data_IF_978329346394
#
_entry.id   IF_978329346394
#
_cell.length_a   1.000
_cell.length_b   1.000
_cell.length_c   1.000
_cell.angle_alpha   90.00
_cell.angle_beta   90.00
_cell.angle_gamma   90.00
#
_symmetry.space_group_name_H-M   'P 1'
#
loop_
_entity.id
_entity.type
_entity.pdbx_description
1 polymer ?
#
# COMPACT_ATOMS: atom_id res chain seq x y z
N UNK A 1 -33.11 -67.86 -4.86
CA UNK A 1 -32.20 -66.86 -4.05
C UNK A 1 -30.85 -66.40 -4.38
N UNK A 2 -30.98 -64.97 -5.13
CA UNK A 2 -29.74 -64.88 -6.21
C UNK A 2 -29.05 -63.85 -5.04
N UNK A 3 -27.44 -63.79 -4.31
CA UNK A 3 -27.27 -63.17 -4.38
C UNK A 3 -26.19 -61.96 -5.36
N UNK A 4 -27.22 -60.53 -5.21
CA UNK A 4 -26.22 -59.60 -5.88
C UNK A 4 -25.26 -59.09 -5.19
N UNK A 5 -24.29 -59.02 -5.94
CA UNK A 5 -22.92 -58.43 -5.40
C UNK A 5 -22.56 -57.53 -6.07
N UNK A 6 -22.27 -56.21 -4.97
CA UNK A 6 -22.25 -54.98 -5.32
C UNK A 6 -21.44 -54.69 -6.65
N UNK A 7 -21.08 -54.28 -7.64
CA UNK A 7 -20.66 -53.56 -8.41
C UNK A 7 -19.87 -52.67 -8.26
N UNK A 8 -18.09 -53.35 -8.11
CA UNK A 8 -17.43 -51.88 -7.96
C UNK A 8 -17.47 -50.36 -8.87
N UNK A 9 -17.75 -49.77 -8.16
CA UNK A 9 -17.88 -48.12 -8.49
C UNK A 9 -16.61 -47.51 -9.46
N UNK A 10 -16.37 -47.93 -10.34
CA UNK A 10 -14.95 -47.42 -11.43
C UNK A 10 -15.25 -45.91 -10.86
N UNK A 11 -14.42 -45.32 -10.40
CA UNK A 11 -13.82 -43.90 -10.37
C UNK A 11 -13.39 -43.35 -11.62
N UNK A 12 -14.41 -43.07 -12.40
CA UNK A 12 -14.31 -42.36 -13.80
C UNK A 12 -13.25 -41.18 -13.55
N UNK A 13 -12.39 -41.19 -13.04
CA UNK A 13 -11.33 -39.65 -13.17
C UNK A 13 -12.24 -38.60 -14.08
N UNK A 14 -12.95 -37.21 -13.75
CA UNK A 14 -13.75 -36.76 -14.06
C UNK A 14 -12.46 -35.18 -14.25
N UNK A 15 -11.77 -35.46 -15.87
CA UNK A 15 -10.64 -34.57 -16.25
C UNK A 15 -10.95 -33.40 -15.97
N UNK A 16 -10.58 -32.79 -14.94
CA UNK A 16 -10.98 -31.57 -14.27
C UNK A 16 -10.54 -30.57 -15.11
N UNK A 17 -11.64 -30.11 -16.27
CA UNK A 17 -11.66 -29.29 -17.16
C UNK A 17 -11.02 -27.52 -17.34
N UNK A 18 -10.44 -27.48 -15.95
CA UNK A 18 -9.80 -26.28 -15.58
C UNK A 18 -8.27 -26.80 -15.35
N UNK A 19 -7.81 -27.83 -15.44
CA UNK A 19 -6.43 -28.31 -15.51
C UNK A 19 -5.45 -27.30 -16.49
N UNK A 20 -6.09 -26.92 -17.28
CA UNK A 20 -5.40 -25.86 -18.59
C UNK A 20 -4.80 -24.58 -17.83
N UNK A 21 -5.57 -24.27 -16.63
CA UNK A 21 -5.78 -22.82 -16.22
C UNK A 21 -4.07 -22.52 -14.91
N UNK A 22 -3.38 -23.67 -14.78
CA UNK A 22 -2.15 -23.78 -14.08
C UNK A 22 -1.32 -22.99 -14.43
N UNK A 23 -0.68 -23.31 -16.17
CA UNK A 23 0.09 -22.81 -16.47
C UNK A 23 0.12 -21.28 -16.72
N UNK A 24 -1.09 -20.99 -17.24
CA UNK A 24 -1.64 -19.56 -17.45
C UNK A 24 -1.05 -18.66 -16.08
N UNK A 25 -2.05 -19.32 -15.31
CA UNK A 25 -1.94 -18.81 -14.06
C UNK A 25 -0.50 -18.43 -13.17
N UNK A 26 0.20 -19.81 -13.84
CA UNK A 26 1.81 -19.86 -13.31
C UNK A 26 2.50 -18.37 -14.39
N UNK A 27 2.44 -18.76 -15.10
CA UNK A 27 2.93 -17.38 -16.17
C UNK A 27 2.60 -16.00 -15.78
N UNK A 28 1.22 -16.01 -15.99
CA UNK A 28 0.63 -14.41 -14.67
C UNK A 28 1.42 -14.48 -13.26
N UNK A 29 1.46 -15.17 -12.84
CA UNK A 29 2.01 -15.08 -11.74
C UNK A 29 3.72 -14.66 -11.47
N UNK A 30 4.44 -15.38 -12.61
CA UNK A 30 5.87 -14.93 -12.55
C UNK A 30 6.09 -13.59 -13.38
N UNK A 31 5.18 -13.63 -14.49
CA UNK A 31 5.51 -11.97 -15.00
C UNK A 31 4.74 -10.91 -14.61
N UNK A 32 3.60 -10.95 -13.26
CA UNK A 32 3.56 -10.15 -12.47
C UNK A 32 4.55 -9.52 -11.67
N UNK A 33 5.16 -10.93 -10.93
CA UNK A 33 5.72 -10.65 -9.84
C UNK A 33 7.50 -10.32 -10.38
N UNK A 34 7.72 -10.97 -12.02
CA UNK A 34 8.34 -10.14 -12.82
C UNK A 34 8.92 -8.68 -12.94
N UNK A 35 7.59 -7.96 -13.17
CA UNK A 35 6.97 -6.91 -13.31
C UNK A 35 7.16 -5.95 -12.16
N UNK A 36 6.71 -6.69 -10.80
CA UNK A 36 6.65 -6.00 -9.47
C UNK A 36 8.27 -5.70 -9.42
N UNK A 37 9.06 -6.51 -9.42
CA UNK A 37 10.77 -6.03 -9.15
C UNK A 37 11.52 -5.67 -10.10
N UNK A 38 11.16 -5.42 -11.38
CA UNK A 38 11.57 -4.41 -11.73
C UNK A 38 10.79 -3.15 -12.32
N UNK A 39 9.76 -2.92 -11.66
CA UNK A 39 9.28 -1.81 -11.20
C UNK A 39 9.72 -0.84 -10.31
N UNK A 40 10.10 -2.06 -8.85
CA UNK A 40 10.16 -1.64 -7.51
C UNK A 40 11.37 -0.80 -7.05
N UNK A 41 11.65 -0.39 -6.08
CA UNK A 41 12.67 0.72 -5.82
C UNK A 41 14.04 0.24 -5.73
N UNK A 42 14.08 -1.31 -6.03
CA UNK A 42 15.32 -1.63 -5.68
C UNK A 42 15.68 -1.77 -7.00
N UNK A 43 15.08 -1.85 -8.18
CA UNK A 43 15.34 -2.36 -9.33
C UNK A 43 16.34 -1.19 -10.40
N UNK A 44 15.84 -0.06 -9.99
CA UNK A 44 16.29 1.15 -10.13
C UNK A 44 16.60 2.52 -9.16
N UNK A 45 18.02 2.23 -8.94
CA UNK A 45 18.10 3.76 -8.22
C UNK A 45 18.07 4.98 -9.73
N UNK A 46 17.28 5.17 -9.38
CA UNK A 46 17.06 6.26 -10.56
C UNK A 46 18.68 7.09 -10.59
N UNK A 47 19.42 7.26 -12.39
CA UNK A 47 20.48 8.38 -12.04
C UNK A 47 20.22 9.66 -11.06
N UNK A 48 20.86 9.86 -10.08
CA UNK A 48 20.38 11.40 -9.07
C UNK A 48 20.17 12.20 -10.17
N UNK A 49 18.84 12.91 -9.69
CA UNK A 49 18.63 14.15 -10.38
C UNK A 49 19.61 14.87 -10.21
N UNK A 50 20.38 15.66 -11.68
CA UNK A 50 20.81 16.64 -11.50
C UNK A 50 21.15 17.82 -10.36
N UNK A 51 22.20 17.78 -9.92
CA UNK A 51 22.51 18.63 -8.81
C UNK A 51 22.43 20.12 -8.67
N UNK A 52 20.92 20.99 -8.34
CA UNK A 52 20.69 22.32 -9.22
C UNK A 52 21.92 23.31 -9.17
N UNK A 53 21.87 23.75 -10.10
CA UNK A 53 22.60 25.40 -10.36
C UNK A 53 22.00 26.50 -10.41
N UNK A 54 23.11 27.43 -10.11
CA UNK A 54 22.40 28.90 -10.90
C UNK A 54 22.32 29.13 -12.47
N UNK A 55 21.27 29.90 -13.00
CA UNK A 55 20.93 29.21 -14.33
C UNK A 55 20.48 30.90 -15.18
N UNK A 56 21.05 31.54 -16.12
CA UNK A 56 20.16 32.17 -16.37
C UNK A 56 19.08 32.46 -17.73
N UNK A 57 18.62 31.36 -17.59
CA UNK A 57 17.54 30.95 -18.59
C UNK A 57 17.36 29.64 -18.37
N UNK A 58 16.20 29.10 -18.02
CA UNK A 58 15.31 27.82 -18.26
C UNK A 58 15.36 27.03 -19.52
N UNK A 59 15.85 26.05 -19.97
CA UNK A 59 15.96 25.37 -21.51
C UNK A 59 16.06 23.92 -21.03
N UNK A 60 16.15 23.08 -22.01
CA UNK A 60 15.78 21.78 -21.87
C UNK A 60 17.51 21.01 -21.37
N UNK A 61 16.98 20.42 -20.28
CA UNK A 61 18.04 19.49 -19.59
C UNK A 61 18.61 20.84 -18.40
N UNK A 62 18.03 21.85 -18.07
CA UNK A 62 18.41 22.53 -17.25
C UNK A 62 17.93 21.75 -15.75
N UNK A 63 18.44 22.07 -14.54
CA UNK A 63 18.62 22.22 -12.83
C UNK A 63 18.81 22.96 -12.35
N UNK A 64 17.78 24.25 -12.06
CA UNK A 64 18.00 25.73 -11.87
C UNK A 64 17.70 25.52 -9.96
N UNK A 65 18.37 26.17 -9.46
CA UNK A 65 18.51 26.67 -7.95
C UNK A 65 17.90 28.35 -8.49
N UNK A 66 16.64 28.22 -6.65
CA UNK A 66 15.79 29.34 -6.86
C UNK A 66 16.50 30.84 -7.05
N UNK A 67 17.52 30.62 -6.33
CA UNK A 67 18.71 32.55 -6.69
C UNK A 67 19.19 32.30 -7.97
N UNK A 68 18.65 31.43 -9.45
CA UNK A 68 18.83 31.58 -10.59
C UNK A 68 18.27 33.27 -11.00
N UNK A 69 18.71 34.20 -11.81
CA UNK A 69 18.21 35.27 -12.51
C UNK A 69 17.14 35.34 -12.76
N UNK A 70 16.79 33.88 -13.61
CA UNK A 70 15.34 32.80 -14.16
C UNK A 70 14.14 33.61 -13.54
N UNK A 71 14.30 34.13 -12.37
CA UNK A 71 12.99 33.55 -11.41
C UNK A 71 12.34 34.73 -11.58
N UNK A 72 11.67 35.67 -11.54
CA UNK A 72 10.73 36.84 -10.73
C UNK A 72 9.83 36.58 -9.86
N UNK A 73 10.18 37.39 -8.83
CA UNK A 73 9.79 36.98 -7.70
C UNK A 73 8.47 38.17 -7.32
N UNK A 74 7.02 38.40 -6.88
CA UNK A 74 6.72 38.99 -5.84
C UNK A 74 5.95 38.70 -5.10
N UNK A 75 6.11 39.42 -4.00
CA UNK A 75 4.76 39.16 -2.92
C UNK A 75 4.98 40.38 -2.06
N UNK A 76 3.78 40.63 -1.49
CA UNK A 76 3.51 41.96 -0.60
C UNK A 76 4.64 41.64 0.39
N UNK A 77 4.96 40.65 1.06
CA UNK A 77 6.28 40.57 2.34
C UNK A 77 7.38 40.66 1.71
N UNK A 78 7.66 40.29 0.68
CA UNK A 78 9.08 40.24 0.18
C UNK A 78 9.26 37.95 0.42
N UNK A 79 10.90 38.14 -0.32
CA UNK A 79 11.31 37.05 -0.17
C UNK A 79 12.21 36.60 -0.01
N UNK A 80 12.63 35.44 0.80
CA UNK A 80 14.30 34.75 1.17
C UNK A 80 14.72 34.08 0.03
N UNK A 81 15.23 34.45 -0.81
CA UNK A 81 16.13 33.70 -2.06
C UNK A 81 17.56 33.31 -1.62
N UNK A 82 17.68 31.94 -1.99
CA UNK A 82 19.16 31.43 -1.70
C UNK A 82 18.94 30.55 -2.46
N UNK A 83 20.53 29.82 -2.66
CA UNK A 83 21.05 28.46 -2.89
C UNK A 83 20.34 27.17 -2.12
N UNK A 84 19.98 27.27 -1.09
CA UNK A 84 18.97 26.31 -0.90
C UNK A 84 17.21 26.39 -1.28
N UNK A 85 16.80 27.43 -1.65
CA UNK A 85 15.34 27.23 -2.80
C UNK A 85 14.80 29.18 -2.06
N UNK A 86 13.51 29.13 -2.32
CA UNK A 86 12.66 30.15 -1.86
C UNK A 86 11.39 30.34 -0.85
N UNK A 87 11.56 31.37 0.10
CA UNK A 87 10.64 31.23 0.92
C UNK A 87 10.01 32.66 1.23
N UNK A 88 8.35 32.23 0.67
CA UNK A 88 8.09 33.64 0.64
C UNK A 88 7.43 34.03 2.55
N UNK A 89 7.68 35.24 2.45
CA UNK A 89 7.20 35.91 3.81
C UNK A 89 5.83 35.82 3.85
N UNK A 90 5.40 35.41 5.59
CA UNK A 90 3.68 35.49 5.74
C UNK A 90 3.22 36.91 5.17
N UNK A 91 2.54 36.54 4.29
CA UNK A 91 1.65 37.84 4.16
C UNK A 91 0.61 38.60 5.08
N UNK A 92 0.52 40.20 4.71
CA UNK A 92 -0.65 40.67 6.23
C UNK A 92 -1.94 39.68 6.56
N UNK A 93 -2.67 39.71 4.90
CA UNK A 93 -3.48 38.49 5.50
C UNK A 93 -3.57 37.16 4.46
N UNK A 94 -3.09 36.07 5.26
CA UNK A 94 -3.20 34.55 4.60
C UNK A 94 -4.21 33.85 4.28
N UNK A 95 -5.26 34.01 4.61
CA UNK A 95 -6.65 34.15 3.74
C UNK A 95 -6.89 34.22 2.30
N UNK A 96 -6.47 35.69 1.94
CA UNK A 96 -7.37 36.32 0.88
C UNK A 96 -6.00 36.84 -0.13
N UNK A 97 -4.73 36.74 0.32
CA UNK A 97 -3.41 36.60 -0.29
C UNK A 97 -2.81 35.36 -0.04
N UNK A 98 -1.79 35.17 -1.77
CA UNK A 98 -1.01 34.35 -2.02
C UNK A 98 0.45 34.68 -0.77
N UNK A 99 1.09 34.06 0.01
CA UNK A 99 2.49 34.43 -0.08
C UNK A 99 3.41 34.91 -0.20
N UNK A 100 3.37 34.20 -1.79
CA UNK A 100 4.21 34.70 -2.69
C UNK A 100 4.27 34.21 -4.26
N UNK A 101 4.20 34.68 -5.17
CA UNK A 101 4.13 34.51 -6.72
C UNK A 101 5.76 34.46 -7.19
N UNK A 102 5.80 33.66 -7.95
CA UNK A 102 7.31 33.35 -8.91
C UNK A 102 6.75 33.13 -10.42
N UNK A 103 7.10 33.86 -11.34
CA UNK A 103 7.00 34.24 -12.77
C UNK A 103 8.00 33.64 -13.44
N UNK A 104 8.28 32.86 -14.21
CA UNK A 104 9.44 32.35 -14.99
C UNK A 104 8.71 32.16 -16.54
N UNK A 105 9.89 31.76 -17.21
CA UNK A 105 9.86 31.39 -18.96
C UNK A 105 10.82 30.21 -18.84
N UNK A 106 10.01 28.83 -18.89
CA UNK A 106 11.61 28.46 -19.94
C UNK A 106 10.74 27.07 -21.57
N UNK A 107 11.97 27.38 -21.82
CA UNK A 107 11.92 26.27 -23.06
C UNK A 107 12.31 24.76 -23.22
N UNK A 108 11.12 23.81 -23.25
CA UNK A 108 11.20 22.08 -23.32
C UNK A 108 10.20 21.51 -23.57
N UNK A 109 10.22 20.49 -22.93
CA UNK A 109 8.99 19.61 -23.30
C UNK A 109 8.37 19.38 -21.83
N UNK A 110 8.88 19.35 -20.81
CA UNK A 110 8.42 18.74 -19.27
C UNK A 110 9.19 20.28 -18.39
N UNK A 111 8.63 20.54 -17.36
CA UNK A 111 8.36 21.28 -16.42
C UNK A 111 8.56 20.28 -14.87
N UNK A 112 9.48 20.41 -14.36
CA UNK A 112 9.23 19.83 -12.68
C UNK A 112 9.54 20.75 -11.70
N UNK A 113 9.59 20.83 -10.40
CA UNK A 113 9.59 21.36 -9.30
C UNK A 113 10.32 20.58 -8.33
N UNK A 114 11.22 21.42 -7.58
CA UNK A 114 11.51 20.34 -6.25
C UNK A 114 10.71 20.78 -5.13
N UNK A 115 10.07 20.56 -4.83
CA UNK A 115 9.29 21.23 -3.61
C UNK A 115 9.65 19.82 -2.21
N UNK A 116 9.52 21.20 -0.92
CA UNK A 116 9.61 20.52 0.38
C UNK A 116 8.13 20.28 0.92
N UNK A 117 7.78 19.09 1.19
CA UNK A 117 6.73 18.48 2.12
C UNK A 117 7.46 18.42 3.31
N UNK A 118 6.12 18.55 4.67
CA UNK A 118 6.30 18.19 5.61
C UNK A 118 4.60 18.75 6.53
N UNK A 119 4.66 18.60 7.67
CA UNK A 119 3.85 18.83 8.88
C UNK A 119 3.38 19.87 8.65
N UNK A 120 3.57 21.08 7.78
CA UNK A 120 2.82 22.71 7.55
C UNK A 120 2.10 22.69 6.26
N UNK A 121 0.58 23.44 6.60
CA UNK A 121 -0.21 23.06 5.41
C UNK A 121 0.08 24.17 4.90
N UNK A 122 0.29 24.50 3.57
CA UNK A 122 0.37 25.09 2.41
C UNK A 122 -0.18 24.56 1.05
N UNK A 123 0.00 25.36 0.21
CA UNK A 123 -0.65 24.89 -0.80
C UNK A 123 0.17 25.97 -2.46
N UNK A 124 0.12 24.73 -3.58
CA UNK A 124 0.50 25.72 -5.03
C UNK A 124 -0.19 25.56 -5.96
N UNK A 125 -0.67 26.91 -6.34
CA UNK A 125 -1.16 26.70 -7.70
C UNK A 125 -0.26 26.99 -8.52
N UNK A 126 -0.71 26.62 -9.86
CA UNK A 126 0.30 26.68 -10.59
C UNK A 126 -0.45 26.98 -12.17
N UNK A 127 -0.05 27.80 -13.12
CA UNK A 127 -0.35 28.28 -14.14
C UNK A 127 0.74 27.93 -15.37
N UNK A 128 0.36 27.56 -16.39
CA UNK A 128 1.24 27.83 -17.73
C UNK A 128 0.62 27.73 -19.13
N UNK A 129 0.82 29.39 -19.14
CA UNK A 129 0.32 29.79 -21.02
C UNK A 129 -1.06 29.85 -19.79
N UNK A 130 -1.08 30.58 -19.12
CA UNK A 130 -2.47 30.94 -18.63
C UNK A 130 -3.83 29.22 -18.54
N UNK A 131 -3.52 28.46 -18.45
CA UNK A 131 -3.76 27.35 -18.06
C UNK A 131 -3.75 26.62 -17.11
N UNK A 132 -4.31 25.85 -16.42
CA UNK A 132 -3.60 24.83 -15.48
C UNK A 132 -3.39 24.06 -15.47
N UNK A 133 -1.80 23.60 -14.98
CA UNK A 133 -0.62 23.10 -14.86
C UNK A 133 -0.81 21.33 -15.11
N UNK A 134 -0.72 20.91 -16.33
CA UNK A 134 -1.42 20.23 -16.90
C UNK A 134 -1.19 18.45 -16.27
N UNK A 135 -0.36 18.51 -15.55
CA UNK A 135 0.24 17.35 -14.87
C UNK A 135 -0.39 17.10 -13.48
N UNK A 136 -0.67 18.33 -12.97
CA UNK A 136 -1.17 19.05 -11.60
C UNK A 136 -3.08 18.43 -11.63
N UNK A 137 -3.97 17.81 -10.20
CA UNK A 137 -5.40 18.03 -10.33
C UNK A 137 -5.47 19.56 -10.52
N UNK A 138 -6.59 19.34 -11.48
CA UNK A 138 -7.67 20.75 -11.28
C UNK A 138 -8.87 20.86 -11.14
N UNK A 139 -8.70 21.31 -9.65
CA UNK A 139 -9.88 21.01 -8.77
C UNK A 139 -10.97 21.76 -9.15
N UNK A 140 -12.12 21.58 -9.40
CA UNK A 140 -13.69 22.39 -9.34
C UNK A 140 -13.62 23.69 -8.85
N UNK A 141 -14.18 24.74 -9.28
CA UNK A 141 -13.77 26.06 -8.28
C UNK A 141 -12.43 26.59 -7.59
N UNK A 142 -10.90 26.00 -7.53
CA UNK A 142 -10.14 25.97 -7.23
C UNK A 142 -9.49 27.12 -8.04
N UNK A 143 -9.12 28.34 -7.60
CA UNK A 143 -8.86 29.48 -8.32
C UNK A 143 -7.51 29.84 -8.11
N UNK A 144 -6.45 30.49 -8.93
CA UNK A 144 -5.58 31.69 -8.19
C UNK A 144 -5.77 32.70 -8.11
N UNK A 145 -4.68 33.62 -7.44
CA UNK A 145 -5.24 35.18 -7.09
C UNK A 145 -5.69 36.26 -7.94
N UNK A 146 -5.48 35.48 -9.20
CA UNK A 146 -6.29 35.95 -10.43
C UNK A 146 -7.71 35.66 -10.79
N UNK A 147 -7.61 34.89 -9.96
CA UNK A 147 -9.70 34.24 -10.70
C UNK A 147 -9.12 33.29 -11.62
N UNK A 148 -8.26 32.33 -11.76
CA UNK A 148 -8.59 31.50 -13.10
C UNK A 148 -7.97 30.14 -12.29
N UNK A 149 -8.17 29.38 -13.42
CA UNK A 149 -8.24 27.95 -13.16
C UNK A 149 -7.29 27.81 -12.86
N UNK A 150 -6.31 26.71 -12.17
CA UNK A 150 -5.06 26.55 -11.73
C UNK A 150 -4.53 25.20 -11.28
N UNK A 151 -3.40 24.38 -11.58
CA UNK A 151 -2.79 23.19 -10.93
C UNK A 151 -2.98 23.12 -9.64
N UNK A 152 -3.55 22.36 -9.04
CA UNK A 152 -3.46 21.77 -7.24
C UNK A 152 -2.48 21.18 -6.63
N UNK A 153 -1.10 21.52 -6.08
CA UNK A 153 -0.68 20.85 -4.68
C UNK A 153 -0.61 21.00 -3.56
N UNK A 154 -0.30 20.06 -2.58
CA UNK A 154 -0.40 20.68 -1.34
C UNK A 154 1.22 20.53 -0.62
N UNK A 155 1.83 21.55 0.08
CA UNK A 155 3.07 20.83 0.56
C UNK A 155 3.09 19.84 2.20
N UNK A 156 1.36 20.02 2.55
CA UNK A 156 0.93 19.04 3.40
C UNK A 156 1.23 17.40 3.41
N UNK A 157 2.21 16.96 3.85
CA UNK A 157 2.62 15.58 3.65
C UNK A 157 3.91 15.13 4.73
N UNK A 158 3.38 15.06 6.56
CA UNK A 158 3.75 14.48 7.28
C UNK A 158 4.31 13.78 7.68
N UNK A 159 3.98 12.27 6.64
CA UNK A 159 4.82 11.38 6.32
C UNK A 159 5.94 11.32 5.94
N UNK A 160 6.26 12.49 4.98
CA UNK A 160 7.17 13.12 4.01
C UNK A 160 8.77 13.91 5.25
N UNK A 161 7.89 14.38 6.02
CA UNK A 161 8.94 14.97 7.47
C UNK A 161 9.69 13.98 7.42
N UNK A 162 11.17 14.59 7.38
CA UNK A 162 12.44 13.44 8.31
C UNK A 162 12.98 14.47 9.60
N UNK A 163 13.74 13.84 10.32
CA UNK A 163 14.39 13.98 11.17
C UNK A 163 15.07 15.67 11.01
N UNK A 164 15.52 16.24 9.38
CA UNK A 164 15.88 16.90 9.36
C UNK A 164 15.05 18.22 8.68
N UNK A 165 13.87 18.11 9.09
CA UNK A 165 12.60 18.88 8.68
C UNK A 165 12.27 18.47 7.41
N UNK A 166 11.60 19.39 6.91
CA UNK A 166 10.37 19.26 5.35
C UNK A 166 11.46 18.34 4.40
N UNK A 167 11.10 17.03 3.41
CA UNK A 167 11.21 16.28 2.77
C UNK A 167 11.20 16.92 0.90
N UNK A 168 12.74 17.14 0.54
CA UNK A 168 12.28 18.14 -0.57
C UNK A 168 11.94 16.72 -2.09
N UNK A 169 11.46 16.52 -2.94
CA UNK A 169 10.47 15.84 -3.85
C UNK A 169 10.16 16.81 -5.15
N UNK A 170 10.55 15.96 -6.21
CA UNK A 170 10.64 16.13 -7.17
C UNK A 170 9.15 16.09 -7.86
N UNK A 171 8.37 16.95 -8.63
CA UNK A 171 7.30 16.97 -9.02
C UNK A 171 7.12 17.35 -9.97
N UNK A 172 6.68 16.51 -11.29
CA UNK A 172 6.34 17.31 -12.31
C UNK A 172 5.26 17.79 -12.24
N UNK A 173 4.91 19.07 -13.05
CA UNK A 173 3.52 19.75 -12.95
C UNK A 173 3.22 20.27 -14.39
N UNK A 174 4.03 20.03 -15.38
CA UNK A 174 3.98 20.45 -16.77
C UNK A 174 4.25 19.59 -18.08
N UNK A 175 4.10 19.07 -19.02
CA UNK A 175 4.52 18.59 -20.52
C UNK A 175 3.51 18.73 -21.39
N UNK A 176 4.68 19.25 -22.97
CA UNK A 176 4.14 19.35 -23.86
C UNK A 176 4.87 18.47 -25.34
N UNK A 177 3.94 17.58 -25.40
CA UNK A 177 4.38 16.81 -26.54
C UNK A 177 5.41 17.88 -27.77
N UNK A 178 4.59 19.07 -28.26
CA UNK A 178 5.63 19.79 -29.10
C UNK A 178 7.06 20.48 -28.91
N UNK A 179 6.59 20.25 -27.51
CA UNK A 179 7.63 21.48 -26.48
C UNK A 179 7.59 22.81 -27.34
N UNK A 180 8.20 24.04 -26.08
CA UNK A 180 8.27 25.08 -26.92
C UNK A 180 8.53 26.12 -25.51
N UNK A 181 8.59 27.41 -25.86
CA UNK A 181 8.58 28.49 -24.82
C UNK A 181 7.17 28.39 -24.36
N UNK A 182 7.18 28.21 -22.80
CA UNK A 182 5.98 28.64 -22.18
C UNK A 182 6.57 29.31 -20.79
N UNK A 183 5.37 30.14 -20.42
CA UNK A 183 4.98 31.17 -19.46
C UNK A 183 4.67 30.21 -18.60
N UNK A 184 5.34 30.38 -17.37
CA UNK A 184 4.93 29.75 -15.92
C UNK A 184 4.33 30.83 -14.57
N UNK A 185 3.55 30.32 -13.68
CA UNK A 185 3.38 31.54 -12.79
C UNK A 185 3.04 30.59 -11.90
N UNK A 186 3.34 30.44 -10.76
CA UNK A 186 3.53 29.68 -9.41
C UNK A 186 2.90 30.80 -8.26
N UNK A 187 1.78 30.67 -7.33
CA UNK A 187 1.73 30.95 -6.55
C UNK A 187 1.44 29.96 -5.13
N UNK A 188 2.05 30.46 -4.06
CA UNK A 188 2.76 29.72 -3.10
C UNK A 188 1.27 30.06 -2.01
N UNK A 189 0.73 29.50 -1.64
CA UNK A 189 -0.21 30.01 -0.47
C UNK A 189 -0.06 29.37 0.96
N UNK A 190 0.26 29.54 1.84
CA UNK A 190 0.78 29.41 3.52
C UNK A 190 2.27 28.50 2.74
N UNK A 191 2.88 28.12 3.86
CA UNK A 191 4.28 27.39 4.04
C UNK A 191 5.14 28.42 3.72
N UNK A 192 4.85 29.22 4.56
CA UNK A 192 6.32 29.74 5.05
C UNK A 192 7.29 30.30 5.74
N UNK A 193 8.35 30.16 5.58
CA UNK A 193 9.45 29.58 7.21
C UNK A 193 10.31 28.12 6.82
N UNK A 194 9.60 27.79 5.66
CA UNK A 194 10.02 26.24 5.44
C UNK A 194 10.84 26.08 3.87
N UNK A 195 11.15 27.33 3.05
CA UNK A 195 11.53 26.96 1.99
C UNK A 195 10.77 26.13 0.80
N UNK A 196 9.42 26.26 0.51
CA UNK A 196 8.56 25.63 0.34
C UNK A 196 9.33 25.15 -1.64
N UNK A 197 9.83 26.06 -2.27
CA UNK A 197 10.51 26.23 -3.58
C UNK A 197 11.77 25.52 -3.35
N UNK A 198 12.39 24.79 -3.90
CA UNK A 198 14.09 23.88 -3.68
C UNK A 198 14.35 24.55 -4.84
N UNK A 199 14.08 23.94 -6.46
CA UNK A 199 14.95 24.15 -7.47
C UNK A 199 13.59 23.61 -8.75
N UNK A 200 13.99 24.26 -9.88
CA UNK A 200 13.32 24.00 -10.75
C UNK A 200 14.31 22.84 -12.29
N UNK A 201 13.48 22.22 -12.93
CA UNK A 201 14.03 21.14 -13.88
C UNK A 201 13.48 21.15 -14.71
N UNK A 202 13.83 21.12 -15.84
CA UNK A 202 13.57 21.31 -17.65
C UNK A 202 13.83 20.24 -18.28
N UNK A 203 13.31 19.10 -18.58
CA UNK A 203 13.63 17.89 -18.96
C UNK A 203 15.12 16.93 -18.92
N UNK A 204 15.43 17.40 -17.57
CA UNK A 204 16.56 16.90 -16.98
C UNK A 204 16.49 15.69 -16.01
N UNK A 205 14.88 15.65 -15.76
CA UNK A 205 14.52 14.27 -14.97
C UNK A 205 14.50 13.10 -15.50
N UNK A 206 14.76 12.07 -14.60
CA UNK A 206 14.91 10.49 -14.94
C UNK A 206 13.52 10.07 -15.62
N UNK A 207 12.94 9.66 -16.73
CA UNK A 207 11.61 8.98 -16.76
C UNK A 207 11.22 8.02 -15.87
N UNK A 208 10.00 8.62 -15.22
CA UNK A 208 9.64 7.80 -14.06
C UNK A 208 9.40 6.20 -14.27
N UNK A 209 9.88 5.83 -12.98
CA UNK A 209 9.34 4.28 -13.07
C UNK A 209 7.92 3.87 -13.91
N UNK A 210 7.81 2.32 -14.24
CA UNK A 210 7.34 1.92 -14.72
C UNK A 210 5.91 1.73 -13.74
N UNK A 211 4.69 1.83 -14.10
CA UNK A 211 3.49 1.51 -13.44
C UNK A 211 3.53 0.07 -12.56
N UNK A 212 3.23 -0.09 -11.47
CA UNK A 212 3.06 -1.31 -10.65
C UNK A 212 1.95 -2.04 -10.83
N UNK A 213 1.08 -0.91 -10.89
CA UNK A 213 -0.27 -1.86 -11.43
C UNK A 213 -0.58 -3.21 -12.38
N UNK A 214 -0.05 -3.19 -13.30
CA UNK A 214 -0.11 -4.11 -14.21
C UNK A 214 0.39 -5.71 -13.53
N UNK A 215 1.43 -5.47 -13.21
CA UNK A 215 2.20 -6.38 -12.09
C UNK A 215 1.48 -6.94 -11.07
N UNK A 216 0.98 -6.35 -10.10
CA UNK A 216 -0.56 -6.52 -9.33
C UNK A 216 -1.49 -7.13 -10.35
N UNK A 217 -1.81 -6.49 -11.04
CA UNK A 217 -3.20 -7.05 -11.51
C UNK A 217 -2.57 -8.38 -11.97
N UNK A 218 -1.58 -8.96 -12.87
CA UNK A 218 -1.45 -10.32 -13.05
C UNK A 218 -0.93 -11.10 -12.16
N UNK A 219 -0.07 -10.59 -11.02
CA UNK A 219 -0.01 -11.87 -9.90
C UNK A 219 -1.60 -12.18 -8.79
N UNK A 220 -2.88 -11.15 -9.53
CA UNK A 220 -4.03 -11.55 -8.56
C UNK A 220 -5.01 -12.41 -9.44
N UNK A 221 -4.40 -12.49 -10.69
CA UNK A 221 -4.93 -13.29 -11.91
C UNK A 221 -4.35 -14.50 -11.79
N UNK A 222 -3.07 -14.26 -11.57
CA UNK A 222 -2.23 -15.80 -11.45
C UNK A 222 -2.68 -16.70 -9.86
N UNK A 223 -2.72 -15.91 -8.69
CA UNK A 223 -3.58 -16.48 -7.50
C UNK A 223 -4.64 -16.89 -7.38
N UNK A 224 -5.69 -16.30 -8.18
CA UNK A 224 -7.22 -16.67 -8.37
C UNK A 224 -7.11 -17.67 -9.63
N UNK A 225 -6.37 -17.66 -10.43
CA UNK A 225 -6.14 -19.13 -11.59
C UNK A 225 -5.71 -20.14 -10.54
N UNK A 226 -4.73 -20.11 -10.02
CA UNK A 226 -4.40 -21.34 -9.43
C UNK A 226 -5.34 -21.52 -8.32
N UNK A 227 -5.82 -20.87 -7.42
CA UNK A 227 -7.18 -20.95 -6.42
C UNK A 227 -8.10 -21.55 -6.82
N UNK A 228 -8.58 -21.41 -8.27
CA UNK A 228 -9.42 -21.82 -9.56
C UNK A 228 -9.49 -23.18 -9.69
N UNK A 229 -7.49 -23.58 -10.56
CA UNK A 229 -7.31 -25.02 -10.80
C UNK A 229 -6.55 -26.12 -9.51
N UNK A 230 -6.70 -25.17 -8.30
CA UNK A 230 -6.16 -26.31 -7.29
C UNK A 230 -7.34 -26.63 -6.30
N UNK A 231 -8.19 -25.37 -6.00
CA UNK A 231 -9.05 -24.96 -4.92
C UNK A 231 -9.70 -26.54 -4.27
N UNK A 232 -10.27 -27.34 -5.52
CA UNK A 232 -11.10 -28.06 -5.42
C UNK A 232 -9.88 -29.58 -5.21
N UNK A 233 -8.73 -29.51 -5.65
CA UNK A 233 -7.77 -30.73 -4.91
C UNK A 233 -7.23 -30.23 -3.60
N UNK A 234 -7.03 -28.79 -3.27
CA UNK A 234 -6.77 -28.35 -1.86
C UNK A 234 -8.04 -28.74 -0.72
N UNK A 235 -9.22 -28.93 -1.19
CA UNK A 235 -10.01 -29.40 -0.37
C UNK A 235 -10.04 -30.63 -0.39
N UNK A 236 -9.84 -31.50 -1.37
CA UNK A 236 -9.73 -33.20 -1.50
C UNK A 236 -8.60 -33.93 -0.74
N UNK A 237 -7.41 -33.04 -1.05
CA UNK A 237 -5.97 -33.29 -0.40
C UNK A 237 -6.30 -33.02 1.09
N UNK A 238 -6.59 -31.89 1.75
CA UNK A 238 -6.57 -31.48 3.20
C UNK A 238 -7.89 -32.67 3.48
N UNK A 239 -8.55 -33.65 3.11
CA UNK A 239 -9.01 -34.73 3.27
C UNK A 239 -7.98 -35.89 3.02
N UNK A 240 -6.95 -35.71 2.40
CA UNK A 240 -6.35 -37.21 2.63
C UNK A 240 -5.44 -36.62 3.71
N UNK A 241 -4.76 -35.64 3.90
CA UNK A 241 -3.33 -35.33 4.79
C UNK A 241 -3.95 -34.72 6.15
N UNK A 242 -5.35 -34.42 6.36
CA UNK A 242 -5.52 -34.27 7.13
C UNK A 242 -5.68 -35.53 8.61
N UNK A 243 -5.48 -37.13 7.65
CA UNK A 243 -5.92 -37.77 8.79
C UNK A 243 -4.27 -38.92 8.90
N UNK A 244 -4.31 -37.81 9.94
CA UNK A 244 -3.77 -39.32 11.01
C UNK A 244 -2.65 -38.91 11.94
N UNK A 245 -1.66 -38.58 11.86
CA UNK A 245 -0.13 -38.55 12.61
C UNK A 245 0.39 -37.88 12.99
N UNK A 246 0.98 -36.85 12.51
CA UNK A 246 1.53 -35.46 13.19
C UNK A 246 0.64 -34.61 13.90
N UNK A 247 -0.25 -34.52 13.74
CA UNK A 247 -1.81 -34.04 14.62
C UNK A 247 -1.83 -34.72 16.03
N UNK A 248 -2.14 -35.75 15.98
CA UNK A 248 -2.08 -36.75 17.04
C UNK A 248 -0.76 -36.54 17.79
N UNK A 249 -0.05 -36.58 17.00
CA UNK A 249 1.73 -36.31 17.94
C UNK A 249 1.95 -35.10 18.75
N UNK A 250 1.49 -33.94 17.82
CA UNK A 250 1.87 -32.80 18.79
C UNK A 250 0.49 -33.00 19.86
N UNK A 251 -0.75 -33.05 19.63
CA UNK A 251 -1.87 -33.45 20.90
C UNK A 251 -1.63 -33.98 22.22
N UNK A 252 -0.38 -35.26 21.62
CA UNK A 252 -0.19 -35.85 22.65
C UNK A 252 0.91 -35.42 23.92
N UNK A 253 1.61 -34.21 22.95
CA UNK A 253 2.61 -33.57 24.40
C UNK A 253 2.40 -32.47 25.27
N UNK A 254 0.56 -32.57 25.09
CA UNK A 254 0.00 -31.70 26.16
C UNK A 254 -0.86 -32.52 26.88
N UNK A 255 -0.63 -32.06 28.42
CA UNK A 255 -2.10 -33.15 29.68
C UNK A 255 -2.85 -32.84 28.71
N UNK A 256 -3.93 -33.29 29.47
CA UNK A 256 -5.14 -33.63 28.66
C UNK A 256 -6.33 -32.68 29.12
N UNK A 257 -5.81 -32.04 30.48
CA UNK A 257 -6.36 -30.92 30.67
C UNK A 257 -6.36 -29.55 29.78
N UNK A 258 -5.22 -29.14 29.70
CA UNK A 258 -4.79 -28.53 29.35
C UNK A 258 -5.86 -28.17 27.25
N UNK A 259 -6.11 -29.37 26.68
CA UNK A 259 -6.76 -29.56 25.99
C UNK A 259 -8.47 -29.41 25.99
N UNK A 260 -8.73 -29.57 27.39
CA UNK A 260 -9.95 -28.98 27.99
C UNK A 260 -10.49 -27.54 27.84
N UNK A 261 -9.23 -27.01 28.62
CA UNK A 261 -9.25 -25.91 28.89
C UNK A 261 -7.95 -25.16 28.47
N UNK A 262 -8.18 -24.13 27.06
CA UNK A 262 -7.29 -23.36 26.30
C UNK A 262 -6.62 -21.95 27.31
N UNK A 263 -7.50 -21.48 28.13
CA UNK A 263 -7.77 -19.78 28.99
C UNK A 263 -6.20 -19.67 28.99
N UNK A 264 -5.76 -20.98 30.37
CA UNK A 264 -3.93 -20.60 30.96
C UNK A 264 -3.13 -20.77 30.21
N UNK A 265 -3.00 -21.39 28.63
CA UNK A 265 -2.45 -21.17 27.56
C UNK A 265 -2.75 -19.85 26.72
N UNK A 266 -4.07 -18.83 26.53
CA UNK A 266 -4.10 -18.08 25.91
C UNK A 266 -3.67 -16.79 26.89
N UNK A 267 -4.27 -16.96 28.30
CA UNK A 267 -3.54 -16.32 29.46
C UNK A 267 -1.83 -15.52 28.94
N UNK A 268 -1.32 -16.94 29.18
CA UNK A 268 -0.10 -17.21 29.11
C UNK A 268 1.04 -16.61 27.93
N UNK A 269 0.40 -16.72 26.58
CA UNK A 269 0.02 -16.26 25.38
C UNK A 269 0.47 -14.37 25.30
N UNK A 270 -0.88 -13.78 26.09
CA UNK A 270 -0.88 -12.44 26.58
C UNK A 270 -0.13 -12.26 27.23
N UNK A 271 0.32 -12.71 28.49
CA UNK A 271 1.07 -12.44 29.31
C UNK A 271 2.68 -11.90 28.74
N UNK A 272 3.11 -13.31 27.64
CA UNK A 272 4.24 -13.01 26.93
C UNK A 272 4.50 -11.91 26.02
N UNK A 273 3.24 -11.67 25.14
CA UNK A 273 2.74 -10.40 24.03
C UNK A 273 2.88 -9.36 24.70
N UNK A 274 2.48 -8.85 26.25
CA UNK A 274 2.45 -7.66 27.09
C UNK A 274 3.97 -7.76 27.81
N UNK A 275 4.73 -8.48 28.23
CA UNK A 275 5.76 -8.42 28.61
C UNK A 275 7.27 -8.19 27.69
N UNK A 276 6.80 -8.63 26.31
CA UNK A 276 7.32 -8.21 25.34
C UNK A 276 7.20 -7.10 24.43
N UNK A 277 6.04 -6.78 24.86
CA UNK A 277 5.96 -5.22 24.21
C UNK A 277 6.63 -4.36 25.15
N UNK A 278 6.25 -4.40 26.48
CA UNK A 278 6.60 -3.48 27.45
C UNK A 278 8.39 -3.28 27.79
N UNK A 279 8.90 -4.45 27.46
CA UNK A 279 10.33 -4.73 27.91
C UNK A 279 10.91 -4.76 26.07
N UNK A 280 10.21 -4.25 25.03
CA UNK A 280 10.63 -4.17 23.58
C UNK A 280 11.18 -5.68 23.17
N UNK A 281 11.04 -6.72 24.21
CA UNK A 281 11.45 -7.59 23.43
C UNK A 281 10.96 -8.81 22.35
N UNK A 282 11.93 -8.84 21.24
CA UNK A 282 11.48 -9.53 19.93
C UNK A 282 11.20 -10.83 20.29
N UNK A 283 11.52 -11.36 20.80
CA UNK A 283 11.78 -12.89 21.03
C UNK A 283 10.10 -13.16 22.04
N UNK A 284 10.10 -12.30 23.02
CA UNK A 284 8.96 -13.02 23.73
C UNK A 284 7.68 -12.64 23.66
N UNK A 285 7.82 -11.45 22.10
CA UNK A 285 6.34 -10.90 21.61
C UNK A 285 6.09 -12.34 20.02
N UNK A 286 7.48 -13.03 19.88
CA UNK A 286 7.25 -13.91 18.64
C UNK A 286 6.41 -15.29 19.64
N UNK A 287 7.11 -15.60 20.63
CA UNK A 287 6.96 -16.52 21.34
C UNK A 287 5.32 -16.57 21.30
N UNK A 288 4.86 -15.38 22.06
CA UNK A 288 3.34 -15.36 22.62
C UNK A 288 2.84 -15.38 21.22
N UNK A 289 3.11 -15.00 20.47
CA UNK A 289 2.09 -15.05 19.09
C UNK A 289 2.38 -16.46 18.35
N UNK A 290 3.18 -17.45 18.74
CA UNK A 290 3.26 -18.70 17.81
C UNK A 290 2.50 -19.09 19.03
N UNK A 291 2.41 -19.26 20.30
CA UNK A 291 1.62 -19.91 21.14
C UNK A 291 0.05 -19.12 21.03
N UNK A 292 -0.09 -18.32 20.75
CA UNK A 292 -1.70 -17.62 20.57
C UNK A 292 -1.73 -18.39 19.17
N UNK A 293 -0.81 -18.58 17.77
CA UNK A 293 -1.34 -19.05 16.74
C UNK A 293 -1.61 -20.50 16.60
N UNK A 294 -0.70 -21.49 18.01
CA UNK A 294 -0.82 -22.69 18.20
C UNK A 294 -2.48 -22.57 18.39
N UNK A 295 -2.91 -22.12 19.57
CA UNK A 295 -3.88 -22.63 20.39
C UNK A 295 -5.14 -22.31 19.40
N UNK A 296 -4.79 -21.01 18.81
CA UNK A 296 -5.93 -20.23 17.64
C UNK A 296 -6.57 -21.93 16.46
N UNK A 297 -5.26 -22.29 15.87
CA UNK A 297 -5.59 -23.49 14.94
C UNK A 297 -6.55 -24.35 15.81
N UNK A 298 -6.81 -24.54 16.99
CA UNK A 298 -7.73 -25.36 17.60
C UNK A 298 -8.99 -24.54 18.38
N UNK A 299 -8.97 -23.04 18.28
CA UNK A 299 -10.11 -22.64 19.12
C UNK A 299 -9.53 -21.01 18.17
N UNK A 300 -10.35 -21.00 16.85
CA UNK A 300 -10.14 -19.75 16.00
C UNK A 300 -10.93 -18.83 16.49
N UNK A 301 -11.66 -18.42 17.90
CA UNK A 301 -12.62 -17.61 18.58
C UNK A 301 -11.26 -16.78 19.11
N UNK A 302 -9.84 -17.82 19.75
CA UNK A 302 -9.17 -16.73 20.33
C UNK A 302 -8.66 -15.86 19.47
N UNK A 303 -7.93 -16.08 18.43
CA UNK A 303 -7.98 -14.99 17.36
C UNK A 303 -8.53 -14.35 17.20
N UNK A 304 -9.56 -14.61 16.48
CA UNK A 304 -10.39 -13.07 17.08
C UNK A 304 -11.17 -12.48 17.90
N UNK A 305 -10.67 -13.19 18.90
CA UNK A 305 -11.22 -12.37 20.19
C UNK A 305 -9.88 -11.45 19.91
N UNK A 306 -8.75 -11.96 20.04
CA UNK A 306 -7.07 -11.13 20.64
C UNK A 306 -7.11 -10.08 19.37
N UNK A 307 -8.00 -10.44 18.06
CA UNK A 307 -7.34 -9.40 17.42
C UNK A 307 -8.86 -8.03 17.43
N UNK A 308 -10.13 -8.44 17.83
CA UNK A 308 -11.08 -7.53 18.26
C UNK A 308 -10.62 -6.94 19.41
N UNK A 309 -9.63 -7.46 20.50
CA UNK A 309 -8.93 -6.72 21.71
C UNK A 309 -8.25 -5.97 20.91
N UNK A 310 -7.21 -6.08 19.87
CA UNK A 310 -5.78 -5.27 19.18
C UNK A 310 -6.35 -4.24 18.64
N UNK A 311 -7.86 -4.34 18.20
CA UNK A 311 -7.85 -3.52 16.71
C UNK A 311 -7.87 -1.94 17.76
N UNK A 312 -8.58 -1.66 18.65
CA UNK A 312 -8.12 -0.21 19.01
C UNK A 312 -7.13 0.62 19.38
N UNK A 313 -6.13 -0.22 19.28
CA UNK A 313 -4.82 0.41 19.29
C UNK A 313 -4.15 0.16 18.15
N UNK A 314 -4.26 -0.19 17.00
CA UNK A 314 -3.81 -0.36 15.89
C UNK A 314 -2.86 0.81 15.11
N UNK A 315 -3.40 2.12 15.90
CA UNK A 315 -2.46 2.77 14.79
C UNK A 315 -0.88 3.63 15.89
N UNK A 316 -1.61 2.81 17.36
CA UNK A 316 -0.12 2.87 18.77
C UNK A 316 0.46 2.41 18.95
N UNK A 317 0.59 0.75 18.50
CA UNK A 317 1.11 0.07 19.10
C UNK A 317 1.92 -0.50 17.93
N UNK A 318 2.89 -1.51 17.72
CA UNK A 318 3.60 -1.81 16.46
C UNK A 318 4.24 -3.12 17.62
N UNK A 319 4.19 -4.40 16.85
CA UNK A 319 4.48 -5.37 18.04
C UNK A 319 5.92 -6.01 17.17
N UNK A 320 7.28 -5.68 18.28
CA UNK A 320 9.10 -6.07 17.71
C UNK A 320 8.78 -7.66 17.95
N UNK A 321 9.02 -8.18 16.25
CA UNK A 321 8.82 -9.33 15.93
C UNK A 321 10.14 -9.94 15.46
N UNK A 322 10.73 -9.00 14.81
CA UNK A 322 12.29 -9.13 14.44
C UNK A 322 13.27 -8.40 14.77
N UNK A 323 14.36 -8.96 15.16
CA UNK A 323 15.85 -7.78 15.12
C UNK A 323 15.57 -6.35 14.88
N UNK A 324 14.97 -5.63 15.21
CA UNK A 324 15.06 -4.03 14.80
C UNK A 324 13.90 -3.62 13.95
N UNK A 325 13.01 -4.49 13.72
CA UNK A 325 11.84 -4.64 13.05
C UNK A 325 10.40 -5.17 14.06
N UNK A 326 9.79 -3.97 13.79
CA UNK A 326 8.39 -3.97 14.48
C UNK A 326 7.09 -3.86 13.50
N UNK A 327 6.27 -5.18 13.89
CA UNK A 327 5.19 -5.43 12.52
C UNK A 327 3.79 -4.30 13.31
N UNK A 328 2.88 -3.74 12.43
CA UNK A 328 2.08 -3.31 12.86
C UNK A 328 0.62 -4.39 13.03
N UNK A 329 0.00 -4.17 14.18
CA UNK A 329 -0.72 -5.07 14.50
C UNK A 329 -2.30 -5.66 13.29
N UNK A 330 -1.92 -4.70 12.34
CA UNK A 330 -2.96 -5.16 11.27
C UNK A 330 -2.51 -6.39 10.47
N UNK A 331 -0.83 -6.13 10.26
CA UNK A 331 0.37 -7.08 9.53
C UNK A 331 0.10 -8.55 10.06
N UNK A 332 -0.02 -8.71 11.43
CA UNK A 332 -0.18 -9.78 12.37
C UNK A 332 -1.07 -10.24 12.52
N UNK A 333 -2.75 -9.75 12.76
CA UNK A 333 -3.76 -10.18 11.75
C UNK A 333 -4.48 -10.57 10.50
N UNK A 334 -3.51 -10.23 9.53
CA UNK A 334 -3.68 -10.35 8.44
C UNK A 334 -3.32 -11.65 8.30
N UNK A 335 -1.41 -11.60 8.11
CA UNK A 335 -0.71 -12.74 8.10
C UNK A 335 -0.97 -14.04 9.04
N UNK A 336 -1.02 -13.58 10.36
CA UNK A 336 -1.47 -14.70 11.06
C UNK A 336 -2.97 -15.53 10.82
N UNK A 337 -3.95 -14.47 10.34
CA UNK A 337 -5.17 -15.00 9.61
C UNK A 337 -5.11 -15.92 8.71
N UNK A 338 -4.36 -15.57 8.22
CA UNK A 338 -4.16 -16.48 6.34
C UNK A 338 -3.02 -18.07 7.05
N UNK A 339 -2.46 -17.59 7.85
CA UNK A 339 -1.59 -19.11 8.50
C UNK A 339 -2.52 -19.79 8.95
N UNK A 340 -3.58 -19.27 9.93
CA UNK A 340 -4.36 -19.92 10.50
C UNK A 340 -5.46 -20.55 9.99
N UNK A 341 -6.16 -19.86 8.79
CA UNK A 341 -6.85 -20.57 8.09
C UNK A 341 -6.48 -21.83 7.25
N UNK A 342 -5.07 -21.27 6.82
CA UNK A 342 -4.40 -22.63 6.00
C UNK A 342 -4.51 -24.04 7.06
N UNK A 343 -3.47 -23.31 7.93
CA UNK A 343 -3.53 -24.89 9.58
C UNK A 343 -4.78 -25.32 9.69
N UNK A 344 -5.92 -24.66 9.94
CA UNK A 344 -6.98 -24.96 10.69
C UNK A 344 -7.78 -25.70 8.96
N UNK A 345 -7.40 -25.17 7.94
CA UNK A 345 -7.99 -26.36 6.43
C UNK A 345 -7.21 -27.86 6.57
N UNK A 346 -6.03 -27.49 6.79
CA UNK A 346 -5.14 -28.87 6.89
C UNK A 346 -5.26 -29.77 8.46
N UNK A 347 -5.37 -29.00 9.06
CA UNK A 347 -5.48 -29.74 10.62
C UNK A 347 -7.02 -30.12 10.85
N UNK A 348 -7.94 -29.34 10.78
CA UNK A 348 -9.64 -29.30 11.26
C UNK A 348 -9.98 -31.05 10.76
N UNK A 349 -10.28 -31.35 12.10
CA UNK A 349 -11.35 -33.02 11.65
C UNK A 349 -12.10 -32.76 10.79
N UNK A 350 -12.53 -33.06 9.70
CA UNK A 350 -14.36 -33.36 8.81
C UNK A 350 -14.72 -33.82 10.49
N UNK A 351 -15.06 -33.38 11.36
CA UNK A 351 -16.15 -33.87 12.29
C UNK A 351 -17.48 -33.90 10.83
N UNK A 352 -17.79 -35.22 10.96
CA UNK A 352 -19.03 -35.74 10.32
C UNK A 352 -20.05 -34.64 10.82
N UNK A 353 -19.99 -34.03 8.95
CA UNK A 353 -20.67 -33.25 9.21
C UNK A 353 -22.58 -33.88 9.39
N UNK A 354 -23.49 -32.90 10.65
CA UNK A 354 -24.77 -33.67 10.77
C UNK A 354 -25.01 -32.67 8.89
N UNK A 355 -25.90 -34.12 8.68
CA UNK A 355 -26.36 -33.79 7.05
C UNK A 355 -26.93 -32.68 7.00
N UNK A 356 -27.34 -31.70 8.20
CA UNK A 356 -28.18 -30.73 8.35
C UNK A 356 -27.10 -29.25 8.26
N UNK A 357 -26.07 -29.36 8.01
CA UNK A 357 -25.46 -28.64 7.80
C UNK A 357 -24.89 -28.32 6.49
N UNK A 358 -25.41 -29.41 6.03
CA UNK A 358 -24.84 -29.17 3.91
C UNK A 358 -25.71 -28.16 3.19
N UNK A 359 -26.39 -27.18 3.73
CA UNK A 359 -26.43 -25.52 3.04
C UNK A 359 -25.31 -25.55 3.03
N UNK A 360 -24.90 -25.57 1.45
CA UNK A 360 -24.01 -24.99 0.36
C UNK A 360 -24.74 -23.52 0.55
N UNK A 361 -23.98 -22.50 0.56
CA UNK A 361 -24.36 -20.69 0.77
C UNK A 361 -24.76 -20.98 -0.73
N UNK A 362 -26.02 -20.35 -0.58
CA UNK A 362 -27.22 -20.21 -1.37
C UNK A 362 -26.07 -19.65 -2.63
N UNK A 363 -26.53 -20.25 -4.04
CA UNK A 363 -25.69 -19.66 -5.15
C UNK A 363 -25.44 -18.19 -5.22
N UNK A 364 -26.73 -16.92 -4.64
CA UNK A 364 -26.39 -15.65 -4.55
C UNK A 364 -25.22 -15.10 -3.35
N UNK A 365 -24.92 -16.01 -2.13
CA UNK A 365 -24.33 -15.81 -1.17
C UNK A 365 -22.64 -16.01 -1.97
N UNK A 366 -23.01 -16.98 -2.55
CA UNK A 366 -21.47 -17.69 -3.36
C UNK A 366 -21.36 -16.29 -4.45
N UNK A 367 -22.26 -16.06 -5.16
CA UNK A 367 -21.98 -15.05 -5.66
C UNK A 367 -21.50 -13.68 -5.64
N UNK A 368 -22.17 -13.33 -4.13
CA UNK A 368 -21.65 -12.23 -3.57
C UNK A 368 -20.40 -11.89 -3.26
N UNK A 369 -20.01 -13.39 -2.71
CA UNK A 369 -18.53 -13.81 -2.54
C UNK A 369 -17.32 -13.22 -3.14
N UNK A 370 -17.72 -13.55 -4.63
CA UNK A 370 -16.65 -13.33 -5.97
C UNK A 370 -16.80 -11.92 -6.02
N UNK A 371 -17.72 -11.59 -5.86
CA UNK A 371 -18.33 -10.15 -6.31
C UNK A 371 -17.37 -9.08 -4.80
N UNK A 372 -17.46 -9.53 -3.60
CA UNK A 372 -16.52 -8.87 -2.77
C UNK A 372 -14.94 -9.15 -2.92
N UNK A 373 -14.71 -10.40 -3.33
CA UNK A 373 -13.40 -10.60 -3.44
C UNK A 373 -12.63 -9.59 -4.97
N UNK A 374 -13.07 -10.01 -6.16
CA UNK A 374 -13.34 -8.96 -7.07
C UNK A 374 -12.77 -7.88 -7.06
N UNK A 375 -13.74 -7.17 -5.66
CA UNK A 375 -13.81 -5.43 -5.67
C UNK A 375 -12.78 -5.08 -4.38
N UNK A 376 -12.32 -6.15 -3.71
CA UNK A 376 -11.18 -6.19 -3.07
C UNK A 376 -9.98 -6.39 -3.63
N UNK A 377 -9.70 -7.40 -4.64
CA UNK A 377 -8.69 -7.43 -5.48
C UNK A 377 -8.27 -6.16 -6.27
N UNK A 378 -9.47 -5.49 -6.76
CA UNK A 378 -9.45 -4.65 -7.56
C UNK A 378 -8.93 -2.72 -6.69
N UNK A 379 -9.51 -2.77 -5.65
CA UNK A 379 -8.62 -1.97 -4.40
C UNK A 379 -7.85 -2.09 -4.40
N UNK A 380 -7.34 -3.53 -4.31
CA UNK A 380 -5.82 -3.60 -4.09
C UNK A 380 -4.79 -3.29 -5.43
N UNK A 381 -5.31 -3.34 -6.73
CA UNK A 381 -4.40 -2.71 -7.60
C UNK A 381 -4.44 -1.30 -7.71
N UNK A 382 -5.73 -0.55 -7.78
CA UNK A 382 -5.95 0.30 -7.29
C UNK A 382 -5.12 1.58 -6.21
N UNK A 383 -4.78 0.64 -5.27
CA UNK A 383 -4.02 0.94 -4.00
C UNK A 383 -2.65 1.29 -4.56
N UNK A 384 -1.91 0.38 -5.45
CA UNK A 384 -0.45 0.14 -6.04
C UNK A 384 -0.55 1.32 -7.04
N UNK A 385 -1.64 1.51 -7.42
CA UNK A 385 -1.73 2.07 -8.60
C UNK A 385 -1.70 3.75 -7.99
N UNK A 386 -1.69 4.18 -6.75
CA UNK A 386 -1.99 5.20 -6.36
C UNK A 386 -0.71 6.04 -6.21
N UNK A 387 -0.71 7.54 -6.80
CA UNK A 387 0.49 8.37 -6.43
C UNK A 387 0.90 8.36 -5.18
N UNK A 388 -0.01 7.91 -3.83
CA UNK A 388 0.20 7.65 -2.06
C UNK A 388 0.19 6.28 -1.92
N UNK A 389 1.11 4.98 -3.04
CA UNK A 389 0.97 4.07 -2.50
C UNK A 389 0.71 3.87 -0.99
N UNK A 390 1.87 4.05 -0.08
CA UNK A 390 2.10 3.67 1.47
C UNK A 390 0.32 4.27 2.15
N UNK A 391 0.30 5.63 2.05
CA UNK A 391 -1.15 5.74 2.70
C UNK A 391 -2.05 4.85 2.35
N UNK A 392 -2.70 4.63 1.04
CA UNK A 392 -3.60 3.85 -0.11
C UNK A 392 -3.75 2.19 0.28
N UNK A 393 -2.44 1.86 0.73
CA UNK A 393 -2.35 0.56 1.21
C UNK A 393 -2.46 0.39 2.71
N UNK A 394 -2.31 1.67 3.42
CA UNK A 394 -2.91 1.17 4.61
C UNK A 394 -4.31 1.43 4.97
N UNK A 395 -4.65 2.54 4.11
CA UNK A 395 -6.40 2.36 4.00
C UNK A 395 -6.98 1.27 3.30
N UNK A 396 -6.37 0.25 2.12
CA UNK A 396 -7.05 -0.42 1.63
C UNK A 396 -6.99 -1.81 2.72
N UNK A 397 -6.22 -1.88 3.59
CA UNK A 397 -5.99 -3.22 4.60
C UNK A 397 -6.79 -2.51 5.74
N UNK A 398 -7.19 -1.14 5.94
CA UNK A 398 -8.94 -0.83 6.92
C UNK A 398 -9.69 -1.43 6.54
N UNK A 399 -10.18 -1.15 4.94
CA UNK A 399 -11.19 -1.57 4.22
C UNK A 399 -11.18 -3.26 4.21
N UNK A 400 -9.99 -3.99 4.12
CA UNK A 400 -10.17 -5.20 3.47
C UNK A 400 -10.46 -6.33 5.31
N UNK A 401 -10.38 -5.24 6.34
CA UNK A 401 -10.61 -5.78 7.69
C UNK A 401 -11.28 -5.93 7.97
N UNK A 402 -12.30 -4.29 7.43
CA UNK A 402 -13.71 -3.95 8.10
C UNK A 402 -14.98 -5.19 7.24
N UNK A 403 -14.23 -5.56 5.95
CA UNK A 403 -15.39 -6.53 5.22
C UNK A 403 -14.85 -7.93 5.04
N UNK A 404 -13.96 -8.00 5.36
CA UNK A 404 -13.67 -10.01 5.89
C UNK A 404 -14.14 -10.42 6.86
#
# INVERSE_FOLDING_TARGET
MATDSPRPRTFVPLADGRRWLWPLALIALLAGSAWLWLSGPAASVPPAAPTPQPVERLHSGTVATMDSPAFHYTAPAGWYVNRQGADPAEPPDPWTMPAGVVEFEYQGHELALQIAMGDYWGYLFATVDGQPANLLPAIPGNRNSLGELAGYHTFYAPEAQGTAGPSPRWIRIHRDAAGGSHRVRLEIWRSWGQVPLRAVAVDALPAPPPPRWPGMALVLLGGWGLLLAFGPRLRSGTEVIAHGRAVQHLQRLWPGWVRRNPWPLAAMAWAALATGLLAQGWWLCLAGLALLAYIAVWHPVLWLATLAFGLPFYFGVNLPLLPHRALGLIDVGVLGGVVLTVAHSLLARPATRPAQLQGGLAPWQRRQQWLLAALVSWALVSAVAAAHGGVALREWRTVFLAAG
#
